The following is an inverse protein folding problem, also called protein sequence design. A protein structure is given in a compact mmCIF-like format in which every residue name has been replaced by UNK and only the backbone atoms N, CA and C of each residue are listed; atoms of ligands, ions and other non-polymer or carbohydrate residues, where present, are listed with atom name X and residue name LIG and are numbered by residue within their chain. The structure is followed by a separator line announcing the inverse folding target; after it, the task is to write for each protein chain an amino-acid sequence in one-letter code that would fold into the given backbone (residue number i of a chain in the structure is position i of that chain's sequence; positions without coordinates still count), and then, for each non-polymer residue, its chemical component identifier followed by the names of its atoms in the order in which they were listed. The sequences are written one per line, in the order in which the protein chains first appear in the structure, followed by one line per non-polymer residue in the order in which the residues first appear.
data_IF_434033984437
#
_entry.id   IF_434033984437
#
_cell.length_a   1.000
_cell.length_b   1.000
_cell.length_c   1.000
_cell.angle_alpha   90.00
_cell.angle_beta   90.00
_cell.angle_gamma   90.00
#
_symmetry.space_group_name_H-M   'P 1'
#
loop_
_entity.id
_entity.type
_entity.pdbx_description
1 polymer ?
#
# COMPACT_ATOMS: atom_id res chain seq x y z
N UNK A 1 8.16 11.31 11.01
CA UNK A 1 7.20 11.06 12.22
C UNK A 1 6.24 11.89 12.24
N UNK A 2 5.96 13.33 12.31
CA UNK A 2 4.60 14.23 11.68
C UNK A 2 4.20 14.30 11.17
N UNK A 3 4.56 13.72 9.64
CA UNK A 3 3.50 13.61 8.58
C UNK A 3 2.61 11.79 9.36
N UNK A 4 3.01 11.21 9.43
CA UNK A 4 2.27 9.71 9.95
C UNK A 4 1.51 10.23 10.96
N UNK A 5 1.90 11.26 12.24
CA UNK A 5 0.83 11.15 13.12
C UNK A 5 -0.06 12.35 12.80
N UNK A 6 -0.02 13.43 11.85
CA UNK A 6 -0.97 13.91 11.19
C UNK A 6 -1.96 12.79 10.35
N UNK A 7 -1.75 12.20 9.99
CA UNK A 7 -2.62 11.15 9.06
C UNK A 7 -3.54 10.12 10.43
N UNK A 8 -3.00 9.80 10.68
CA UNK A 8 -3.49 9.06 12.10
C UNK A 8 -4.40 9.84 12.53
N UNK A 9 -4.29 11.01 12.49
CA UNK A 9 -5.19 11.68 13.50
C UNK A 9 -6.35 12.15 12.27
N UNK A 10 -6.37 12.25 10.78
CA UNK A 10 -6.89 12.99 10.16
C UNK A 10 -8.03 11.67 10.42
N UNK A 11 -7.00 10.61 9.94
CA UNK A 11 -8.38 8.98 10.10
C UNK A 11 -9.42 8.95 11.24
N UNK A 12 -8.92 9.35 12.50
CA UNK A 12 -9.40 9.02 13.63
C UNK A 12 -10.69 10.31 13.31
N UNK A 13 -10.35 11.61 13.26
CA UNK A 13 -11.06 12.40 12.97
C UNK A 13 -12.64 12.18 11.74
N UNK A 14 -11.80 11.29 10.48
CA UNK A 14 -12.66 11.14 9.57
C UNK A 14 -13.71 9.94 10.43
N UNK A 15 -13.36 8.89 11.01
CA UNK A 15 -14.45 7.99 11.97
C UNK A 15 -15.06 8.82 12.92
N UNK A 16 -15.07 9.64 13.48
CA UNK A 16 -16.03 9.80 14.49
C UNK A 16 -16.74 10.91 13.48
N UNK A 17 -17.02 11.59 12.18
CA UNK A 17 -17.75 12.60 11.09
C UNK A 17 -18.32 11.54 10.66
N UNK A 18 -18.22 10.17 11.14
CA UNK A 18 -18.87 8.90 10.08
C UNK A 18 -18.43 8.42 9.32
N UNK A 19 -17.08 8.38 8.68
CA UNK A 19 -16.76 7.79 7.62
C UNK A 19 -16.68 6.59 7.78
N UNK A 20 -16.93 5.74 6.47
CA UNK A 20 -16.75 4.63 6.48
C UNK A 20 -15.99 3.76 5.53
N UNK A 21 -15.27 4.63 4.65
CA UNK A 21 -14.39 4.26 3.65
C UNK A 21 -13.47 5.59 4.18
N UNK A 22 -12.30 4.95 4.29
CA UNK A 22 -10.70 6.05 4.29
C UNK A 22 -10.24 5.54 3.08
N UNK A 23 -9.50 6.82 1.93
CA UNK A 23 -8.85 6.61 1.21
C UNK A 23 -7.62 7.05 1.78
N UNK A 24 -6.18 6.75 1.45
CA UNK A 24 -4.47 7.02 1.26
C UNK A 24 -4.57 7.45 0.19
N UNK A 25 -4.45 8.55 -0.28
CA UNK A 25 -3.74 9.29 -1.14
C UNK A 25 -2.75 9.97 -1.66
N UNK A 26 -1.41 9.53 -2.53
CA UNK A 26 -0.03 9.94 -2.85
C UNK A 26 -0.63 10.93 -4.23
N UNK A 27 -1.64 11.42 -4.74
CA UNK A 27 -1.80 12.28 -5.67
C UNK A 27 -1.83 13.38 -5.35
N UNK A 28 -1.64 14.21 -4.15
CA UNK A 28 -1.51 15.41 -4.07
C UNK A 28 -0.23 15.92 -4.18
N UNK A 29 0.88 14.60 -4.57
CA UNK A 29 2.37 15.03 -4.54
C UNK A 29 2.64 16.32 -5.80
N UNK A 30 3.69 17.03 -5.33
CA UNK A 30 4.17 17.65 -6.01
C UNK A 30 6.13 18.19 -5.81
N UNK A 31 5.99 19.36 -6.74
CA UNK A 31 7.50 20.07 -6.23
C UNK A 31 7.74 20.01 -4.89
N UNK A 32 6.95 20.84 -4.21
CA UNK A 32 6.91 21.25 -2.50
C UNK A 32 6.75 20.32 -1.56
N UNK A 33 5.53 19.34 -1.99
CA UNK A 33 4.97 18.39 -1.13
C UNK A 33 5.47 16.58 -1.51
N UNK A 34 6.88 15.72 -0.77
CA UNK A 34 7.13 14.73 -1.24
C UNK A 34 6.17 13.94 -0.41
N UNK A 35 5.94 12.60 -0.80
CA UNK A 35 4.70 12.19 -0.15
C UNK A 35 5.01 10.79 1.04
N UNK A 36 4.44 10.42 1.60
CA UNK A 36 4.55 9.83 2.35
C UNK A 36 4.82 8.26 1.72
N UNK A 37 5.69 7.33 1.67
CA UNK A 37 5.47 6.43 1.01
C UNK A 37 3.95 5.27 1.82
N UNK A 38 3.24 4.87 0.10
CA UNK A 38 2.21 4.21 0.62
C UNK A 38 2.44 3.01 1.53
N UNK A 39 3.15 2.48 1.87
CA UNK A 39 3.22 1.14 2.34
C UNK A 39 3.28 1.46 4.28
N UNK A 40 4.22 2.72 4.23
CA UNK A 40 4.55 3.44 5.94
C UNK A 40 3.24 4.40 5.75
N UNK A 41 2.56 4.42 5.33
CA UNK A 41 1.31 5.39 5.91
C UNK A 41 0.03 4.35 5.56
N UNK A 42 -0.23 3.47 5.12
CA UNK A 42 -1.12 2.47 5.47
C UNK A 42 -0.81 1.74 6.48
N UNK A 43 0.28 1.42 6.78
CA UNK A 43 0.78 0.28 8.10
C UNK A 43 1.02 1.15 9.36
N UNK A 44 1.02 2.53 9.63
CA UNK A 44 0.79 3.55 10.22
C UNK A 44 -0.60 3.63 10.81
N UNK A 45 -1.63 4.14 9.76
CA UNK A 45 -2.93 4.48 9.87
C UNK A 45 -3.30 3.01 10.74
N UNK A 46 -3.39 1.58 10.35
CA UNK A 46 -3.49 0.62 10.60
C UNK A 46 -3.60 0.39 11.79
N UNK A 47 -2.32 0.17 12.09
CA UNK A 47 -1.58 0.09 13.43
C UNK A 47 -2.77 1.22 14.42
N UNK A 48 -2.61 2.30 14.62
CA UNK A 48 -3.34 3.21 15.06
C UNK A 48 -4.56 3.35 15.17
N UNK A 49 -5.49 2.66 14.27
CA UNK A 49 -6.50 2.08 14.31
C UNK A 49 -7.12 1.38 15.03
N UNK A 50 -5.98 0.27 15.45
CA UNK A 50 -6.39 -0.63 16.16
C UNK A 50 -5.81 -0.70 17.52
N UNK A 51 -4.68 0.52 17.92
CA UNK A 51 -4.93 0.73 19.15
C UNK A 51 -6.12 1.67 19.36
N UNK A 52 -6.59 2.73 18.94
CA UNK A 52 -8.09 3.47 18.95
C UNK A 52 -9.01 2.29 19.57
N UNK A 53 -9.13 0.94 18.55
CA UNK A 53 -10.26 -0.32 18.45
C UNK A 53 -11.10 0.18 17.93
N UNK A 54 -10.72 1.44 16.73
CA UNK A 54 -11.48 2.08 15.73
C UNK A 54 -11.26 1.00 13.85
N UNK A 55 -10.54 0.16 14.04
CA UNK A 55 -10.05 -0.34 13.02
C UNK A 55 -11.18 -1.24 11.91
N UNK A 56 -12.40 -1.65 13.23
CA UNK A 56 -13.44 -2.15 12.34
C UNK A 56 -14.35 -2.05 11.61
N UNK A 57 -14.41 -0.20 11.77
CA UNK A 57 -15.05 0.25 11.62
C UNK A 57 -15.25 1.01 9.94
N UNK A 58 -13.92 1.06 9.57
CA UNK A 58 -13.56 1.70 7.92
C UNK A 58 -13.30 0.62 7.10
N UNK A 59 -13.70 0.67 5.81
CA UNK A 59 -13.12 0.10 4.97
C UNK A 59 -11.34 1.10 4.97
N UNK A 60 -10.02 0.68 4.60
CA UNK A 60 -9.02 1.12 4.45
C UNK A 60 -8.68 1.22 2.63
N UNK A 61 -8.61 2.14 1.44
CA UNK A 61 -8.36 2.11 0.51
C UNK A 61 -6.73 2.42 0.36
N UNK A 62 -5.91 2.79 -1.04
CA UNK A 62 -4.72 3.10 -0.97
C UNK A 62 -4.70 3.41 -2.01
N UNK A 63 -4.97 4.54 -2.34
CA UNK A 63 -4.63 4.94 -4.19
C UNK A 63 -2.64 5.58 -4.28
N UNK A 64 -2.14 5.03 -4.85
CA UNK A 64 -0.74 4.86 -4.47
C UNK A 64 0.07 5.10 -5.73
N UNK A 65 1.28 5.68 -6.36
CA UNK A 65 1.61 5.75 -7.61
C UNK A 65 2.98 5.07 -7.28
N UNK A 66 3.40 4.29 -5.92
CA UNK A 66 4.39 3.37 -5.46
C UNK A 66 3.83 1.78 -5.60
N UNK A 67 2.81 1.72 -5.90
CA UNK A 67 2.27 0.38 -6.11
C UNK A 67 2.48 0.09 -7.69
N UNK A 68 3.22 -0.57 -8.16
CA UNK A 68 3.78 -0.97 -9.64
C UNK A 68 3.16 -2.72 -9.91
N UNK A 69 3.44 -3.53 -8.83
CA UNK A 69 3.83 -5.14 -9.15
C UNK A 69 3.15 -5.51 -7.96
N UNK A 70 3.17 -6.88 -8.32
CA UNK A 70 2.36 -7.82 -7.31
C UNK A 70 2.45 -7.89 -5.74
N UNK A 71 4.02 -7.54 -5.66
CA UNK A 71 4.62 -7.90 -4.06
C UNK A 71 4.16 -6.25 -3.49
N UNK A 72 4.27 -5.41 -4.08
CA UNK A 72 3.94 -3.97 -3.67
C UNK A 72 2.81 -4.32 -3.25
N UNK A 73 1.48 -4.82 -4.35
CA UNK A 73 -0.08 -4.63 -3.83
C UNK A 73 -0.01 -5.97 -2.61
N UNK A 74 0.24 -6.49 -2.57
CA UNK A 74 0.28 -8.08 -1.41
C UNK A 74 1.11 -7.47 -0.21
N UNK A 75 1.80 -6.69 -0.08
CA UNK A 75 2.13 -6.13 0.90
C UNK A 75 1.26 -5.06 1.25
N UNK A 76 0.51 -4.43 0.67
CA UNK A 76 -0.32 -3.17 1.11
C UNK A 76 -1.74 -4.00 1.74
N UNK A 77 -2.14 -5.18 0.73
CA UNK A 77 -2.82 -6.28 1.79
C UNK A 77 -2.80 -6.47 3.19
N UNK A 78 -1.13 -7.04 2.75
CA UNK A 78 -0.71 -7.97 4.17
C UNK A 78 -0.52 -6.70 5.30
N UNK A 79 -0.67 -5.36 5.26
CA UNK A 79 -0.59 -4.23 6.42
C UNK A 79 -1.65 -3.69 6.26
N UNK A 80 -3.00 -4.18 5.95
CA UNK A 80 -3.99 -3.55 6.11
C UNK A 80 -4.91 -2.83 5.02
N UNK A 81 -4.83 -2.52 3.51
CA UNK A 81 -5.36 -2.18 2.95
C UNK A 81 -7.25 -2.82 2.57
N UNK A 82 -7.64 -2.90 2.37
CA UNK A 82 -9.31 -3.57 1.55
C UNK A 82 -8.97 -3.99 0.19
N UNK A 83 -8.44 -2.50 -0.10
CA UNK A 83 -8.29 -1.82 -1.95
C UNK A 83 -7.41 -1.04 -2.32
N UNK A 84 -6.47 -1.33 -3.43
CA UNK A 84 -5.53 -0.52 -3.81
C UNK A 84 -5.83 -0.42 -5.60
N UNK A 85 -5.50 1.22 -5.49
CA UNK A 85 -5.70 1.75 -6.84
C UNK A 85 -4.41 2.68 -7.41
N UNK A 86 -3.65 1.35 -8.01
CA UNK A 86 -2.02 1.55 -8.75
C UNK A 86 -2.37 2.64 -9.92
N UNK A 87 -2.70 4.03 -9.69
CA UNK A 87 -3.17 4.98 -10.78
C UNK A 87 -2.14 4.87 -11.53
N UNK A 88 -0.52 5.14 -11.68
CA UNK A 88 0.32 5.60 -12.04
C UNK A 88 0.73 4.39 -12.92
N UNK A 89 0.50 3.11 -12.09
CA UNK A 89 0.67 1.96 -13.12
C UNK A 89 -0.29 2.07 -14.06
N UNK A 90 -1.56 2.55 -14.12
CA UNK A 90 -2.25 2.47 -14.95
C UNK A 90 -2.08 3.62 -16.09
N UNK A 91 -2.03 4.63 -15.68
CA UNK A 91 -1.45 5.42 -16.61
C UNK A 91 0.00 5.69 -17.12
N UNK A 92 0.60 4.74 -17.52
CA UNK A 92 2.05 4.06 -17.27
C UNK A 92 1.22 3.37 -18.36
N UNK A 93 0.44 2.23 -18.38
CA UNK A 93 0.17 1.41 -19.06
C UNK A 93 -0.45 2.44 -20.43
N UNK A 94 -1.89 3.23 -20.49
CA UNK A 94 -2.09 4.21 -21.21
C UNK A 94 -0.93 5.03 -21.33
N UNK A 95 0.11 5.43 -21.13
CA UNK A 95 1.35 5.89 -22.12
C UNK A 95 1.70 4.88 -23.01
N UNK A 96 1.78 3.91 -22.32
CA UNK A 96 2.94 2.76 -23.77
C UNK A 96 1.90 2.23 -24.43
N UNK A 97 0.31 1.89 -24.20
CA UNK A 97 -0.43 2.23 -25.43
C UNK A 97 0.06 3.13 -26.50
N UNK A 98 -0.26 3.90 -26.08
CA UNK A 98 -0.56 5.56 -26.61
C UNK A 98 0.81 6.20 -27.91
N UNK A 99 1.90 5.43 -26.94
CA UNK A 99 3.16 5.27 -28.06
C UNK A 99 3.78 4.71 -28.54
N UNK A 100 2.92 3.53 -28.53
CA UNK A 100 3.56 2.12 -29.33
C UNK A 100 4.77 1.39 -28.24
N UNK A 101 5.06 1.63 -27.46
CA UNK A 101 6.23 1.15 -27.27
C UNK A 101 5.87 -0.27 -26.60
N UNK A 102 7.15 -1.24 -26.58
CA UNK A 102 7.55 -2.27 -26.45
C UNK A 102 7.06 -3.58 -26.93
N UNK A 103 6.48 -3.09 -28.52
CA UNK A 103 6.08 -3.95 -29.52
C UNK A 103 4.27 -4.75 -29.08
N UNK A 104 3.81 -3.95 -28.21
CA UNK A 104 2.71 -4.13 -27.96
C UNK A 104 1.50 -4.17 -29.15
N UNK A 105 0.57 -5.34 -28.97
CA UNK A 105 -0.29 -5.59 -30.59
C UNK A 105 -1.41 -3.99 -30.37
N UNK A 106 -1.34 -3.69 -31.64
CA UNK A 106 -1.95 -2.39 -31.28
C UNK A 106 -3.75 -2.76 -31.84
N UNK A 107 -4.18 -4.22 -31.22
CA UNK A 107 -5.48 -4.21 -31.18
C UNK A 107 -5.83 -4.52 -29.59
N UNK A 108 -4.98 -4.59 -28.78
CA UNK A 108 -4.78 -4.26 -27.14
C UNK A 108 -5.80 -2.56 -26.88
N UNK A 109 -6.96 -2.58 -26.05
CA UNK A 109 -7.15 -1.47 -26.00
C UNK A 109 -6.59 -1.17 -24.55
N UNK A 110 -6.56 0.14 -23.90
CA UNK A 110 -6.41 0.83 -22.81
C UNK A 110 -7.22 -0.82 -21.31
N UNK A 111 -8.34 -0.24 -21.65
CA UNK A 111 -9.23 -0.93 -20.25
C UNK A 111 -8.74 -2.43 -20.34
N UNK A 112 -8.50 -3.23 -21.70
CA UNK A 112 -7.83 -4.87 -21.52
C UNK A 112 -6.72 -4.42 -21.24
N UNK A 113 -5.49 -3.74 -21.25
CA UNK A 113 -4.63 -4.08 -20.95
C UNK A 113 -4.65 -3.52 -19.13
N UNK A 114 -5.33 -2.27 -18.87
CA UNK A 114 -5.52 -2.43 -17.59
C UNK A 114 -6.04 -3.45 -16.81
N UNK A 115 -7.32 -4.61 -17.00
CA UNK A 115 -7.32 -5.61 -16.87
C UNK A 115 -7.04 -6.75 -16.67
N UNK A 116 -5.73 -6.69 -17.81
CA UNK A 116 -4.78 -7.84 -17.75
C UNK A 116 -3.43 -7.68 -16.51
N UNK A 117 -3.55 -6.38 -16.34
CA UNK A 117 -2.69 -6.29 -14.95
C UNK A 117 -3.33 -6.04 -13.98
N UNK A 118 -4.54 -5.92 -13.69
CA UNK A 118 -5.59 -6.35 -12.03
C UNK A 118 -5.42 -7.97 -11.86
N UNK A 119 -5.62 -8.51 -13.28
CA UNK A 119 -6.13 -9.93 -13.42
C UNK A 119 -3.99 -10.70 -12.85
N UNK A 120 -3.11 -9.89 -13.89
CA UNK A 120 -2.12 -10.44 -13.18
C UNK A 120 -1.11 -10.51 -11.56
N UNK A 121 -1.77 -8.66 -10.82
CA UNK A 121 -2.41 -8.97 -9.51
C UNK A 121 -2.99 -9.63 -8.79
N UNK A 122 -4.12 -10.28 -9.27
CA UNK A 122 -5.06 -11.35 -8.55
C UNK A 122 -4.48 -12.36 -8.14
N UNK A 123 -4.23 -12.93 -10.22
CA UNK A 123 -3.37 -14.10 -9.95
C UNK A 123 -2.23 -14.50 -8.84
N UNK A 124 -1.32 -13.32 -9.03
CA UNK A 124 0.06 -13.18 -8.10
C UNK A 124 -0.38 -13.22 -6.40
N UNK A 125 -1.22 -12.50 -5.56
CA UNK A 125 -1.86 -12.58 -4.28
C UNK A 125 -2.37 -13.81 -4.27
N UNK A 126 -3.11 -14.72 -4.80
CA UNK A 126 -3.50 -15.76 -4.87
C UNK A 126 -2.31 -17.17 -4.50
N UNK A 127 -1.91 -16.72 -5.60
CA UNK A 127 -0.20 -17.44 -5.65
C UNK A 127 0.94 -17.16 -3.98
N UNK A 128 0.89 -15.94 -3.66
CA UNK A 128 1.40 -15.78 -2.38
C UNK A 128 0.82 -16.50 -1.30
N UNK A 129 -0.44 -15.98 -1.15
CA UNK A 129 -1.56 -16.90 -0.24
C UNK A 129 -1.43 -18.02 -0.49
N UNK A 130 -1.45 -18.64 -1.15
CA UNK A 130 -1.26 -19.83 -1.72
C UNK A 130 -0.12 -21.22 -1.02
N UNK A 131 1.07 -20.45 -1.63
CA UNK A 131 2.16 -20.59 -0.56
C UNK A 131 2.18 -20.14 1.02
N UNK A 132 1.61 -19.16 1.34
CA UNK A 132 1.64 -19.20 2.75
C UNK A 132 0.99 -20.28 3.58
N UNK A 133 0.08 -21.00 2.51
CA UNK A 133 -0.99 -21.47 3.45
C UNK A 133 -2.37 -20.67 4.04
N UNK A 134 -2.57 -19.61 3.42
CA UNK A 134 -3.61 -18.78 3.55
C UNK A 134 -4.63 -18.72 2.46
N UNK A 135 -5.87 -19.02 3.23
CA UNK A 135 -7.37 -19.44 2.24
C UNK A 135 -8.29 -18.10 2.15
N UNK A 136 -7.82 -17.15 2.79
CA UNK A 136 -9.06 -16.17 2.93
C UNK A 136 -8.28 -14.79 3.18
N UNK A 137 -8.22 -13.47 2.40
CA UNK A 137 -7.73 -12.23 2.52
C UNK A 137 -7.81 -11.67 4.10
N UNK A 138 -8.92 -11.67 4.73
CA UNK A 138 -9.23 -11.70 6.16
C UNK A 138 -8.42 -12.09 6.62
N UNK A 139 -8.02 -13.85 6.56
CA UNK A 139 -6.29 -14.16 7.39
C UNK A 139 -5.08 -13.69 7.05
N UNK A 140 -5.21 -13.14 6.02
CA UNK A 140 -3.67 -12.59 5.13
C UNK A 140 -3.27 -11.62 6.13
N UNK A 141 -4.32 -10.14 5.91
CA UNK A 141 -4.04 -9.29 6.68
C UNK A 141 -3.89 -9.14 7.84
N UNK A 142 -2.60 -8.83 8.25
CA UNK A 142 -2.39 -9.07 9.64
C UNK A 142 -1.15 -10.38 9.55
N UNK A 143 -1.53 -11.25 8.89
CA UNK A 143 -0.74 -12.61 9.27
C UNK A 143 0.78 -12.98 9.40
N UNK A 144 1.39 -11.43 9.18
CA UNK A 144 3.08 -11.43 9.74
C UNK A 144 3.75 -11.90 8.90
N UNK A 145 3.37 -12.33 7.61
CA UNK A 145 4.15 -13.24 6.65
C UNK A 145 5.40 -13.03 5.68
N UNK A 146 5.82 -11.40 6.16
CA UNK A 146 6.64 -10.33 6.18
C UNK A 146 7.77 -10.43 6.42
N UNK A 147 9.16 -10.13 6.19
CA UNK A 147 9.84 -9.65 7.02
C UNK A 147 10.94 -8.70 7.13
N UNK A 148 10.94 -7.63 7.84
CA UNK A 148 11.68 -6.00 7.68
C UNK A 148 13.03 -6.57 7.81
N UNK A 149 14.00 -6.14 6.49
CA UNK A 149 15.23 -6.15 6.54
C UNK A 149 15.82 -4.40 6.48
N UNK A 150 16.75 -4.17 7.53
CA UNK A 150 17.32 -3.12 6.77
C UNK A 150 16.64 -1.66 7.63
N UNK A 151 15.48 -1.86 8.28
CA UNK A 151 14.60 -0.79 8.80
C UNK A 151 14.81 -0.68 10.42
N UNK A 152 15.19 -0.01 10.90
CA UNK A 152 15.33 0.45 12.03
C UNK A 152 14.11 0.18 13.31
N UNK A 153 14.03 -0.25 14.79
CA UNK A 153 12.99 -0.33 15.42
C UNK A 153 11.52 0.96 15.87
N UNK A 154 12.02 1.47 15.41
CA UNK A 154 11.18 3.11 15.45
C UNK A 154 10.15 2.63 14.36
N UNK A 155 10.83 2.41 13.31
CA UNK A 155 10.19 2.51 12.02
C UNK A 155 9.10 0.78 12.19
N UNK A 156 9.61 -0.28 12.26
CA UNK A 156 8.95 -1.69 12.75
C UNK A 156 7.99 -1.30 13.73
N UNK A 157 8.42 -0.58 14.44
CA UNK A 157 7.01 -0.41 15.85
C UNK A 157 6.07 0.22 15.11
N UNK A 158 5.80 1.16 14.43
CA UNK A 158 5.19 2.06 14.50
C UNK A 158 3.86 2.18 13.25
N UNK A 159 5.02 0.81 11.96
CA UNK A 159 4.30 1.22 10.92
C UNK A 159 3.99 -0.46 10.63
N UNK A 160 5.19 -1.44 11.17
CA UNK A 160 4.71 -3.03 11.12
C UNK A 160 4.89 -3.82 12.13
N UNK A 161 4.48 -3.01 13.16
CA UNK A 161 3.80 -3.97 14.85
C UNK A 161 3.94 -5.31 14.32
N UNK A 162 4.78 -5.81 15.07
CA UNK A 162 4.66 -7.19 15.33
C UNK A 162 5.62 -8.42 13.85
N UNK A 163 6.14 -7.21 13.09
CA UNK A 163 6.95 -8.17 11.86
C UNK A 163 8.10 -8.70 12.18
N UNK A 164 9.00 -9.54 12.04
CA UNK A 164 10.03 -10.17 12.41
C UNK A 164 11.40 -8.48 11.70
N UNK A 165 11.98 -8.70 12.49
CA UNK A 165 13.27 -7.57 11.91
C UNK A 165 14.52 -8.54 12.61
N UNK A 166 15.33 -9.40 11.52
CA UNK A 166 16.57 -9.20 12.30
C UNK A 166 17.69 -8.76 12.00
N UNK A 167 17.66 -7.96 10.84
CA UNK A 167 18.68 -6.84 10.49
C UNK A 167 18.01 -5.68 10.93
N UNK A 168 18.40 -4.34 11.99
CA UNK A 168 17.72 -3.40 11.77
C UNK A 168 18.67 -2.57 10.75
N UNK A 169 18.23 -0.92 10.84
CA UNK A 169 19.04 -0.43 9.76
C UNK A 169 18.26 1.12 9.86
N UNK A 170 18.22 1.64 8.76
CA UNK A 170 17.70 2.99 8.77
C UNK A 170 16.15 3.27 9.43
N UNK A 171 16.45 4.87 9.82
CA UNK A 171 15.87 5.10 10.56
C UNK A 171 13.75 5.68 9.64
N UNK A 172 13.72 6.61 10.10
CA UNK A 172 12.61 7.66 9.66
C UNK A 172 13.12 8.81 8.94
N UNK A 173 14.51 9.48 9.44
CA UNK A 173 14.77 10.77 8.56
C UNK A 173 15.68 9.90 7.24
N UNK A 174 16.19 9.29 7.14
CA UNK A 174 16.98 8.59 6.08
C UNK A 174 16.03 7.99 5.04
N UNK A 175 14.90 7.56 5.19
CA UNK A 175 13.85 7.40 4.55
C UNK A 175 12.87 8.03 4.18
N UNK A 176 12.97 9.74 4.52
CA UNK A 176 12.13 10.90 4.12
C UNK A 176 13.06 11.68 3.18
N UNK A 177 14.65 11.00 3.91
CA UNK A 177 15.67 11.88 2.31
C UNK A 177 15.73 11.14 1.13
N UNK A 178 15.30 9.88 1.14
CA UNK A 178 15.07 8.79 -0.31
C UNK A 178 13.43 9.21 -1.25
N UNK A 179 12.76 10.12 -0.69
CA UNK A 179 11.97 10.72 -1.18
C UNK A 179 11.95 11.59 -1.83
#
# INVERSE_FOLDING_TARGET
TRALERLAGEASTAIRSGANVIVISDRGTNVEMAPVPSLLATGAVHHHLISEKTRTLVGLVVESGDAREVHHVALLLGFGAGGVCPYVAFESIDLMLATGAHGLPATLTPEAARQNFIRACDKGILKVMSKMGISTVASYTGAQIFEAIGLGDEVVDRCFRGVVSRLGGVGFDVLADEV
#
